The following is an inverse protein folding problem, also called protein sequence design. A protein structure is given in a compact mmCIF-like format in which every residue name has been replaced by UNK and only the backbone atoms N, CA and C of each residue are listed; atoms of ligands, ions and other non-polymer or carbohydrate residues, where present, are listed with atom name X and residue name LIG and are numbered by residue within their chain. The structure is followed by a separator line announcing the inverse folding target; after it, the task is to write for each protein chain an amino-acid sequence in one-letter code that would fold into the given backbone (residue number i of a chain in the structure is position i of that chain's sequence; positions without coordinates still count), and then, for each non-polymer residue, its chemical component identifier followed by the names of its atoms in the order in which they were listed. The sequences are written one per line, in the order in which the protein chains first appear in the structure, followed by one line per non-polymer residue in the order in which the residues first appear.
data_IF_857598682403
#
_entry.id   IF_857598682403
#
_cell.length_a   1.000
_cell.length_b   1.000
_cell.length_c   1.000
_cell.angle_alpha   90.00
_cell.angle_beta   90.00
_cell.angle_gamma   90.00
#
_symmetry.space_group_name_H-M   'P 1'
#
loop_
_entity.id
_entity.type
_entity.pdbx_description
1 polymer ?
#
# COMPACT_ATOMS: atom_id res chain seq x y z
N UNK A 1 18.17 -13.67 0.51
CA UNK A 1 16.94 -12.97 0.06
C UNK A 1 15.96 -12.92 1.46
N UNK A 2 16.37 -12.14 2.55
CA UNK A 2 15.67 -11.30 3.44
C UNK A 2 13.70 -10.60 2.88
N UNK A 3 12.98 -11.56 2.58
CA UNK A 3 11.36 -10.77 2.56
C UNK A 3 11.35 -9.77 4.16
N UNK A 4 10.32 -8.41 3.89
CA UNK A 4 9.82 -7.96 4.72
C UNK A 4 8.67 -9.20 5.16
N UNK A 5 9.46 -9.85 6.05
CA UNK A 5 7.90 -11.14 7.04
C UNK A 5 7.43 -9.92 7.75
N UNK A 6 6.30 -10.02 7.95
CA UNK A 6 5.39 -9.03 8.83
C UNK A 6 5.43 -10.18 9.67
N UNK A 7 6.78 -9.97 10.74
CA UNK A 7 6.72 -11.14 12.04
C UNK A 7 5.60 -10.78 13.25
N UNK A 8 4.56 -9.65 12.68
CA UNK A 8 3.53 -9.35 13.80
C UNK A 8 2.89 -10.68 13.94
N UNK A 9 2.29 -11.78 12.58
CA UNK A 9 1.90 -12.21 12.61
C UNK A 9 2.28 -14.29 11.86
N UNK A 10 1.82 -14.80 12.41
CA UNK A 10 2.91 -16.16 12.81
C UNK A 10 2.29 -16.95 11.02
N UNK A 11 1.26 -16.27 10.72
CA UNK A 11 0.81 -17.07 9.47
C UNK A 11 -0.33 -16.28 8.50
N UNK A 12 -0.21 -16.02 7.12
CA UNK A 12 -1.34 -15.62 6.45
C UNK A 12 -2.95 -14.91 7.23
N UNK A 13 -2.98 -16.14 7.46
CA UNK A 13 -4.45 -16.12 7.98
C UNK A 13 -4.77 -15.66 9.17
N UNK A 14 -3.78 -15.47 10.29
CA UNK A 14 -3.60 -14.84 11.49
C UNK A 14 -3.24 -13.28 11.15
N UNK A 15 -2.56 -13.23 9.93
CA UNK A 15 -2.47 -11.67 9.46
C UNK A 15 -3.71 -11.06 8.85
N UNK A 16 -4.25 -11.54 8.05
CA UNK A 16 -5.71 -11.13 7.69
C UNK A 16 -6.65 -11.12 8.97
N UNK A 17 -6.82 -12.08 9.88
CA UNK A 17 -7.46 -11.56 10.97
C UNK A 17 -7.02 -10.54 11.78
N UNK A 18 -5.71 -10.48 12.34
CA UNK A 18 -5.65 -9.12 12.88
C UNK A 18 -5.68 -7.66 12.28
N UNK A 19 -5.54 -7.80 11.09
CA UNK A 19 -5.70 -6.55 10.33
C UNK A 19 -7.18 -6.27 10.42
N UNK A 20 -7.97 -6.89 10.00
CA UNK A 20 -9.73 -6.79 10.49
C UNK A 20 -10.30 -6.85 12.20
N UNK A 21 -8.76 -7.11 12.89
CA UNK A 21 -9.57 -6.51 14.59
C UNK A 21 -8.84 -5.52 14.54
N UNK A 22 -8.10 -4.85 13.89
CA UNK A 22 -7.04 -3.67 14.86
C UNK A 22 -7.69 -2.72 13.50
N UNK A 23 -8.25 -2.90 12.64
CA UNK A 23 -8.99 -2.34 11.81
C UNK A 23 -10.32 -2.30 11.75
N UNK A 24 -10.74 -1.97 13.14
CA UNK A 24 -12.27 -2.09 13.64
C UNK A 24 -13.46 -1.47 12.64
N UNK A 25 -12.94 -0.74 11.04
CA UNK A 25 -13.52 -0.53 10.32
C UNK A 25 -12.85 -0.93 8.96
N UNK A 26 -12.73 -1.53 8.35
CA UNK A 26 -12.17 -1.37 6.95
C UNK A 26 -13.09 0.03 6.08
N UNK A 27 -12.33 1.37 5.96
CA UNK A 27 -13.55 2.02 5.52
C UNK A 27 -13.15 2.42 3.91
N UNK A 28 -12.33 1.43 3.29
CA UNK A 28 -11.96 0.91 1.85
C UNK A 28 -12.91 -0.24 1.48
N UNK A 29 -14.05 0.73 0.61
CA UNK A 29 -15.63 -0.27 0.29
C UNK A 29 -14.89 -1.11 -1.38
N UNK A 30 -13.98 -0.92 -2.01
CA UNK A 30 -13.30 -0.91 -3.64
C UNK A 30 -12.12 -0.14 -3.64
N UNK A 31 -11.73 -0.37 -4.42
CA UNK A 31 -10.68 0.27 -5.80
C UNK A 31 -10.63 0.30 -6.90
N UNK A 32 -9.83 1.54 -7.71
CA UNK A 32 -9.59 1.69 -9.09
C UNK A 32 -8.48 1.71 -9.87
N UNK A 33 -7.92 1.25 -10.53
CA UNK A 33 -6.52 1.76 -10.89
C UNK A 33 -7.09 2.54 -12.03
N UNK A 34 -6.81 4.17 -11.70
CA UNK A 34 -6.91 4.23 -12.82
C UNK A 34 -6.31 4.87 -14.29
N UNK A 35 -4.82 4.93 -14.18
CA UNK A 35 -4.10 4.51 -14.94
C UNK A 35 -2.25 3.40 -14.62
N UNK A 36 -2.38 3.22 -15.46
CA UNK A 36 -1.09 2.04 -15.23
C UNK A 36 0.08 2.89 -16.54
N UNK A 37 1.59 2.69 -16.20
CA UNK A 37 2.66 3.87 -17.34
C UNK A 37 3.66 1.70 -16.89
N UNK A 38 3.93 1.56 -17.95
CA UNK A 38 5.11 0.21 -17.81
C UNK A 38 6.55 1.30 -17.97
N UNK A 39 7.35 1.39 -17.09
CA UNK A 39 8.64 1.48 -17.02
C UNK A 39 9.77 0.70 -17.33
N UNK A 40 9.63 -0.19 -17.21
CA UNK A 40 10.82 -1.45 -18.08
C UNK A 40 9.80 -2.91 -18.39
N UNK A 41 10.59 -4.00 -18.34
CA UNK A 41 10.12 -5.30 -18.72
C UNK A 41 9.88 -6.04 -17.43
N UNK A 42 10.10 -5.19 -16.04
CA UNK A 42 10.07 -5.78 -14.54
C UNK A 42 9.80 -4.79 -13.76
N UNK A 43 9.26 -3.34 -14.16
CA UNK A 43 8.80 -2.59 -13.40
C UNK A 43 7.15 -1.74 -13.87
N UNK A 44 6.23 -1.42 -12.91
CA UNK A 44 5.04 -1.05 -13.48
C UNK A 44 4.76 0.09 -12.34
N UNK A 45 4.19 0.99 -12.66
CA UNK A 45 3.66 2.37 -11.84
C UNK A 45 2.22 2.01 -12.26
N UNK A 46 1.76 1.84 -11.03
CA UNK A 46 0.34 2.18 -11.17
C UNK A 46 -0.34 3.13 -10.19
N UNK A 47 -1.68 4.25 -10.29
CA UNK A 47 -2.24 4.91 -9.88
C UNK A 47 -3.64 4.06 -9.72
N UNK A 48 -3.51 4.43 -8.12
CA UNK A 48 -5.33 3.67 -7.65
C UNK A 48 -5.51 4.72 -6.78
N UNK A 49 -7.21 4.62 -7.27
CA UNK A 49 -7.76 5.28 -6.00
C UNK A 49 -8.55 4.45 -5.39
N UNK A 50 -8.86 4.43 -3.95
CA UNK A 50 -9.33 4.21 -2.96
C UNK A 50 -10.95 4.72 -2.84
N UNK A 51 -11.37 3.98 -2.96
CA UNK A 51 -12.99 4.40 -2.30
C UNK A 51 -13.40 3.86 -1.00
N UNK A 52 -14.01 4.39 -0.28
CA UNK A 52 -14.59 4.37 0.83
C UNK A 52 -16.07 4.54 0.90
N UNK A 53 -16.47 3.53 2.25
CA UNK A 53 -17.62 3.48 2.60
C UNK A 53 -18.05 4.33 3.92
N UNK A 54 -19.18 5.32 3.81
CA UNK A 54 -19.48 6.34 4.58
C UNK A 54 -19.97 7.70 4.12
N UNK A 55 -20.74 8.15 4.96
CA UNK A 55 -21.23 9.38 4.35
C UNK A 55 -19.50 10.61 4.98
N UNK A 56 -19.13 11.14 4.14
CA UNK A 56 -18.26 12.15 4.00
C UNK A 56 -16.60 12.23 4.02
N UNK A 57 -16.65 10.93 3.56
CA UNK A 57 -15.09 9.94 2.64
C UNK A 57 -15.10 10.69 1.72
N UNK A 58 -13.83 11.33 1.40
CA UNK A 58 -13.62 12.13 -0.37
C UNK A 58 -12.58 10.70 -0.31
N UNK A 59 -13.13 9.99 -1.91
CA UNK A 59 -12.52 9.28 -2.45
C UNK A 59 -10.72 10.17 -2.40
N UNK A 60 -9.80 9.16 -2.09
CA UNK A 60 -8.41 9.44 -2.26
C UNK A 60 -7.91 9.58 -3.64
N UNK A 61 -7.20 10.70 -3.82
CA UNK A 61 -6.41 11.23 -5.13
C UNK A 61 -5.86 9.81 -5.32
N UNK A 62 -5.31 9.97 -6.65
CA UNK A 62 -4.95 8.77 -7.36
C UNK A 62 -3.33 8.36 -6.80
N UNK A 63 -3.44 7.39 -5.85
CA UNK A 63 -2.37 6.85 -5.59
C UNK A 63 -1.16 6.27 -6.36
N UNK A 64 0.34 6.69 -5.98
CA UNK A 64 1.14 5.86 -6.96
C UNK A 64 1.44 4.56 -5.84
N UNK A 65 1.29 3.57 -6.90
CA UNK A 65 2.06 1.87 -6.48
C UNK A 65 2.95 1.80 -7.35
N UNK A 66 4.36 1.55 -7.09
CA UNK A 66 5.26 0.45 -7.95
C UNK A 66 5.34 -0.32 -7.69
N UNK A 67 5.18 -1.47 -8.69
CA UNK A 67 4.79 -3.26 -8.70
C UNK A 67 6.09 -3.58 -9.62
N UNK A 68 6.68 -4.37 -8.80
CA UNK A 68 8.16 -5.04 -9.82
C UNK A 68 8.12 -6.38 -9.61
N UNK A 69 8.81 -6.92 -10.79
CA UNK A 69 8.63 -8.24 -10.42
C UNK A 69 10.01 -8.59 -9.68
N UNK A 70 9.65 -10.27 -8.99
CA UNK A 70 10.66 -10.58 -8.59
C UNK A 70 11.04 -11.94 -8.59
N UNK A 71 12.22 -12.74 -7.91
CA UNK A 71 12.17 -14.11 -8.23
C UNK A 71 11.08 -15.15 -8.21
N UNK A 72 10.19 -14.35 -7.02
CA UNK A 72 8.47 -15.39 -7.11
C UNK A 72 7.54 -14.69 -7.41
N UNK A 73 7.74 -13.79 -8.70
CA UNK A 73 6.43 -12.98 -9.53
C UNK A 73 6.59 -11.75 -8.83
N UNK A 74 5.50 -10.75 -9.20
CA UNK A 74 5.12 -9.51 -9.01
C UNK A 74 4.90 -9.18 -7.92
N UNK A 75 5.82 -8.19 -7.16
CA UNK A 75 5.34 -7.85 -5.50
C UNK A 75 5.27 -5.93 -5.93
N UNK A 76 4.31 -5.91 -5.01
CA UNK A 76 4.05 -3.76 -4.82
C UNK A 76 4.78 -3.88 -3.66
N UNK A 77 5.58 -2.30 -3.94
CA UNK A 77 5.89 -1.66 -3.27
C UNK A 77 4.94 -0.49 -2.22
N UNK A 78 5.32 -0.78 -1.22
CA UNK A 78 4.35 -0.11 -0.18
C UNK A 78 5.15 0.98 0.54
N UNK A 79 5.08 1.92 0.15
CA UNK A 79 5.87 3.37 0.21
C UNK A 79 4.82 4.42 1.45
N UNK A 80 4.66 4.74 2.40
CA UNK A 80 3.79 5.22 3.15
C UNK A 80 3.91 6.91 2.16
N UNK A 81 2.70 7.39 2.52
CA UNK A 81 2.11 8.29 1.71
C UNK A 81 1.27 9.56 2.35
N UNK A 82 1.97 10.84 2.31
CA UNK A 82 1.06 11.78 2.83
C UNK A 82 -0.15 12.26 1.79
N UNK A 83 -1.73 12.56 1.98
CA UNK A 83 -2.42 13.10 1.24
C UNK A 83 -2.69 14.35 1.79
N UNK A 84 -2.79 15.62 1.26
CA UNK A 84 -3.67 16.99 1.56
C UNK A 84 -4.82 16.58 1.33
N UNK A 85 -5.91 16.22 2.09
CA UNK A 85 -7.30 16.13 1.98
C UNK A 85 -7.89 17.31 1.30
N UNK A 86 -7.31 18.43 1.34
CA UNK A 86 -8.09 19.94 0.58
C UNK A 86 -7.61 20.01 -0.62
N UNK A 87 -6.53 19.91 -1.35
CA UNK A 87 -5.35 19.80 -2.42
C UNK A 87 -5.77 18.43 -3.50
N UNK A 88 -5.51 17.48 -2.68
CA UNK A 88 -5.26 16.34 -3.12
C UNK A 88 -4.13 15.77 -3.48
N UNK A 89 -3.09 16.52 -3.21
CA UNK A 89 -1.33 16.57 -3.43
C UNK A 89 -0.95 15.01 -2.47
N UNK A 90 -0.58 14.20 -3.28
CA UNK A 90 0.16 13.04 -2.42
C UNK A 90 1.80 13.03 -2.82
N UNK A 91 2.41 13.57 -1.45
CA UNK A 91 3.70 13.26 -1.24
C UNK A 91 4.31 12.27 -0.51
N UNK A 92 5.59 11.92 -0.80
CA UNK A 92 6.33 10.66 0.25
C UNK A 92 6.08 10.94 1.74
N UNK A 93 5.33 10.28 2.24
CA UNK A 93 5.07 10.04 4.33
C UNK A 93 6.49 9.65 5.10
N UNK A 94 6.35 10.15 6.05
CA UNK A 94 7.77 9.41 7.06
C UNK A 94 7.14 8.21 7.42
N UNK A 95 7.70 7.06 7.29
CA UNK A 95 7.67 5.84 8.06
C UNK A 95 7.75 6.26 9.25
N UNK A 96 6.58 5.57 10.23
CA UNK A 96 6.13 6.22 11.56
C UNK A 96 7.11 4.78 12.50
N UNK A 97 7.88 3.87 12.03
CA UNK A 97 8.44 2.65 11.83
C UNK A 97 9.11 2.43 10.71
N UNK A 98 10.13 2.33 11.06
CA UNK A 98 11.64 2.12 10.27
C UNK A 98 12.08 1.23 10.86
N UNK A 99 12.22 -0.04 9.76
CA UNK A 99 13.20 -1.02 10.37
C UNK A 99 14.01 -1.41 9.37
N UNK A 100 15.29 -0.79 10.24
CA UNK A 100 16.30 -0.69 9.39
C UNK A 100 17.04 -2.22 9.51
N UNK A 101 17.28 -2.59 8.68
CA UNK A 101 17.64 -4.67 8.52
C UNK A 101 19.25 -3.63 8.64
N UNK A 102 19.84 -4.16 10.00
CA UNK A 102 21.14 -3.73 10.09
C UNK A 102 21.92 -5.72 9.31
N UNK A 103 22.04 -5.59 7.97
CA UNK A 103 23.10 -6.81 7.48
C UNK A 103 23.85 -7.16 8.14
N UNK A 104 23.77 -8.46 9.04
CA UNK A 104 25.03 -8.48 9.94
C UNK A 104 25.27 -10.53 9.88
#
# INVERSE_FOLDING_TARGET
MFYSKDTNYLDEKRREEGYVKDLKTNPTSGYEIVESTQINSNEVQLYVVQKYAGQGYKQSPPLPYKVFKSENGWKVLVEPLEINTVTGEVTKGTPIHEWKYTDS
#
